data_IF_435722799967
#
_entry.id   IF_435722799967
#
_cell.length_a   1.000
_cell.length_b   1.000
_cell.length_c   1.000
_cell.angle_alpha   90.00
_cell.angle_beta   90.00
_cell.angle_gamma   90.00
#
_symmetry.space_group_name_H-M   'P 1'
#
loop_
_entity.id
_entity.type
_entity.pdbx_description
1 polymer ?
#
# COMPACT_ATOMS: atom_id res chain seq x y z
N UNK A 1 -6.10 -9.73 2.85
CA UNK A 1 -7.31 -9.39 2.93
C UNK A 1 -7.18 -8.18 2.27
N UNK A 2 -6.93 -7.01 3.31
CA UNK A 2 -7.99 -5.91 3.26
C UNK A 2 -7.30 -4.89 2.09
N UNK A 3 -5.99 -5.34 1.38
CA UNK A 3 -5.43 -5.12 0.77
C UNK A 3 -5.66 -5.31 -0.53
N UNK A 4 -6.32 -6.73 -0.96
CA UNK A 4 -6.51 -6.88 -2.10
C UNK A 4 -8.18 -6.67 -1.85
N UNK A 5 -9.00 -6.53 -0.78
CA UNK A 5 -10.46 -5.72 -0.92
C UNK A 5 -10.60 -4.79 -1.56
N UNK A 6 -9.28 -3.49 -1.10
CA UNK A 6 -9.11 -2.10 -1.40
C UNK A 6 -8.80 -2.01 -3.04
N UNK A 7 -7.91 -3.41 -3.34
CA UNK A 7 -7.63 -3.31 -4.85
C UNK A 7 -9.21 -3.23 -5.86
N UNK A 8 -9.59 -4.32 -5.47
CA UNK A 8 -10.98 -4.96 -6.48
C UNK A 8 -12.34 -3.51 -6.12
N UNK A 9 -11.84 -2.51 -5.47
CA UNK A 9 -12.77 -1.52 -5.16
C UNK A 9 -12.27 0.08 -5.89
N UNK A 10 -10.89 -0.21 -6.76
CA UNK A 10 -10.35 0.71 -7.84
C UNK A 10 -10.92 0.36 -8.86
N UNK A 11 -10.75 -0.56 -9.61
CA UNK A 11 -10.96 -0.87 -10.58
C UNK A 11 -11.69 -2.53 -10.88
N UNK A 12 -13.05 -2.55 -10.33
CA UNK A 12 -14.15 -3.97 -10.19
C UNK A 12 -13.83 -4.94 -11.12
N UNK A 13 -13.51 -3.79 -12.68
CA UNK A 13 -13.88 -4.74 -14.23
C UNK A 13 -12.34 -5.13 -15.09
N UNK A 14 -11.46 -4.67 -14.53
CA UNK A 14 -9.95 -4.89 -14.56
C UNK A 14 -9.34 -6.43 -14.55
N UNK A 15 -8.70 -6.81 -15.54
CA UNK A 15 -8.22 -8.33 -15.29
C UNK A 15 -7.51 -8.30 -15.21
N UNK A 16 -6.28 -7.32 -15.69
CA UNK A 16 -4.90 -7.41 -15.42
C UNK A 16 -4.47 -6.32 -14.52
N UNK A 17 -3.59 -6.62 -13.53
CA UNK A 17 -2.15 -5.69 -12.71
C UNK A 17 -1.06 -5.13 -13.48
N UNK A 18 -0.29 -4.27 -13.01
CA UNK A 18 0.76 -4.76 -12.72
C UNK A 18 1.16 -4.10 -11.06
N UNK A 19 1.55 -5.12 -10.31
CA UNK A 19 1.96 -4.75 -8.59
C UNK A 19 3.25 -4.68 -8.28
N UNK A 20 3.34 -3.72 -7.48
CA UNK A 20 4.76 -3.38 -6.87
C UNK A 20 5.12 -3.68 -5.51
N UNK A 21 5.70 -4.41 -4.39
CA UNK A 21 5.40 -4.07 -2.73
C UNK A 21 7.75 -4.19 -3.52
N UNK A 22 8.15 -2.54 -2.88
CA UNK A 22 8.91 -1.91 -2.96
C UNK A 22 9.89 -2.75 -1.30
N UNK A 23 9.48 -3.28 -0.40
CA UNK A 23 9.89 -3.34 1.02
C UNK A 23 9.07 -5.43 1.15
N UNK A 24 9.16 -6.45 0.33
CA UNK A 24 8.55 -7.17 0.30
C UNK A 24 8.62 -8.17 1.75
N UNK A 25 9.87 -8.29 1.49
CA UNK A 25 10.37 -9.37 3.04
C UNK A 25 10.66 -10.31 2.43
N UNK A 26 9.54 -11.76 2.86
CA UNK A 26 9.44 -13.05 2.41
C UNK A 26 8.33 -13.09 1.23
N UNK A 27 7.69 -12.04 1.15
CA UNK A 27 6.73 -12.10 0.20
C UNK A 27 5.01 -11.86 0.38
N UNK A 28 5.02 -12.12 2.00
CA UNK A 28 3.61 -12.73 2.56
C UNK A 28 2.74 -11.46 1.84
N UNK A 29 2.98 -10.07 1.87
CA UNK A 29 1.85 -9.55 1.54
C UNK A 29 1.25 -9.67 0.20
N UNK A 30 2.59 -9.69 -0.81
CA UNK A 30 2.43 -9.71 -2.02
C UNK A 30 1.18 -11.13 -2.54
N UNK A 31 2.00 -11.99 -1.94
CA UNK A 31 1.44 -13.51 -2.15
C UNK A 31 -0.17 -14.02 -1.52
N UNK A 32 -0.16 -12.94 -0.32
CA UNK A 32 -1.88 -12.99 -0.17
C UNK A 32 -2.54 -11.98 -0.92
N UNK A 33 -2.17 -11.31 -1.63
CA UNK A 33 -3.14 -10.39 -2.59
C UNK A 33 -3.49 -11.38 -3.99
N UNK A 34 -2.49 -11.60 -4.24
CA UNK A 34 -2.14 -12.81 -5.23
C UNK A 34 -3.36 -13.52 -5.19
N UNK A 35 -3.37 -14.57 -4.02
CA UNK A 35 -4.09 -15.55 -3.89
C UNK A 35 -5.82 -15.16 -3.38
N UNK A 36 -5.92 -13.91 -3.29
CA UNK A 36 -7.29 -13.39 -3.06
C UNK A 36 -7.75 -12.65 -4.11
N UNK A 37 -7.07 -12.46 -5.61
CA UNK A 37 -7.74 -11.69 -6.37
C UNK A 37 -7.66 -12.64 -7.81
N UNK A 38 -8.99 -12.95 -8.24
CA UNK A 38 -9.22 -13.69 -9.59
C UNK A 38 -8.93 -12.61 -10.55
N UNK A 39 -7.26 -12.11 -10.82
CA UNK A 39 -7.14 -11.53 -11.49
C UNK A 39 -5.69 -11.72 -12.35
N UNK A 40 -5.41 -11.52 -13.41
CA UNK A 40 -3.85 -11.78 -13.97
C UNK A 40 -2.88 -10.48 -13.42
N UNK A 41 -1.77 -10.78 -12.59
CA UNK A 41 -1.13 -9.83 -11.58
C UNK A 41 0.31 -9.81 -12.21
N UNK A 42 1.04 -9.07 -13.07
CA UNK A 42 2.67 -8.95 -12.90
C UNK A 42 2.90 -8.66 -11.76
N UNK A 43 3.61 -9.71 -11.17
CA UNK A 43 4.22 -9.15 -9.65
C UNK A 43 5.63 -8.88 -9.21
N UNK A 44 5.44 -8.08 -8.91
CA UNK A 44 6.96 -7.28 -8.64
C UNK A 44 7.69 -7.62 -7.32
N UNK A 45 8.46 -7.24 -6.66
CA UNK A 45 8.98 -7.34 -5.73
C UNK A 45 10.49 -6.65 -5.54
N UNK A 46 10.93 -6.10 -4.56
CA UNK A 46 12.17 -5.94 -3.83
C UNK A 46 12.48 -6.05 -2.82
N UNK A 47 13.60 -6.81 -2.28
CA UNK A 47 13.83 -6.94 -1.08
C UNK A 47 15.51 -6.69 -0.94
N UNK A 48 16.42 -6.65 0.18
CA UNK A 48 17.48 -6.69 0.40
C UNK A 48 18.18 -7.45 0.86
N UNK A 49 17.36 -8.21 2.01
CA UNK A 49 18.20 -9.27 2.44
C UNK A 49 17.71 -10.60 1.81
N UNK A 50 19.04 -11.24 1.72
CA UNK A 50 19.41 -12.38 1.07
C UNK A 50 18.51 -13.60 1.34
N UNK A 51 18.35 -13.96 2.52
CA UNK A 51 17.39 -15.07 3.06
C UNK A 51 16.10 -14.85 3.14
N UNK A 52 15.55 -13.99 3.09
CA UNK A 52 14.14 -13.31 2.76
C UNK A 52 13.53 -13.71 1.24
N UNK A 53 14.87 -13.21 0.22
CA UNK A 53 14.87 -13.37 -0.78
C UNK A 53 14.46 -14.92 -1.15
N UNK A 54 15.51 -15.74 -1.24
CA UNK A 54 15.89 -17.21 -1.01
C UNK A 54 14.49 -17.56 -0.54
N UNK A 55 13.60 -17.10 0.79
CA UNK A 55 12.59 -17.70 0.92
C UNK A 55 11.29 -17.37 0.17
N UNK A 56 11.16 -16.05 0.07
CA UNK A 56 10.30 -15.78 -0.99
C UNK A 56 9.88 -16.44 -2.45
N UNK A 57 11.49 -16.70 -3.17
CA UNK A 57 11.74 -17.47 -4.39
C UNK A 57 11.44 -18.98 -4.28
N UNK A 58 11.47 -19.23 -2.72
CA UNK A 58 11.14 -21.13 -2.50
C UNK A 58 9.16 -21.02 -2.48
N UNK A 59 8.65 -19.58 -2.21
CA UNK A 59 7.38 -19.67 -1.93
C UNK A 59 6.81 -19.15 -3.25
N UNK A 60 7.08 -18.90 -4.22
CA UNK A 60 6.88 -18.52 -5.18
C UNK A 60 6.50 -19.79 -6.67
N UNK A 61 8.26 -20.82 -6.01
CA UNK A 61 7.99 -21.70 -6.96
C UNK A 61 6.47 -22.57 -6.02
N UNK A 62 6.48 -22.91 -4.86
CA UNK A 62 5.41 -23.82 -3.64
C UNK A 62 3.83 -23.16 -4.71
N UNK A 63 4.29 -22.03 -4.70
CA UNK A 63 2.52 -21.39 -4.94
C UNK A 63 2.33 -20.96 -6.79
N UNK A 64 3.07 -21.72 -7.51
CA UNK A 64 3.55 -21.78 -8.75
C UNK A 64 3.46 -20.18 -9.21
N UNK A 65 3.65 -19.00 -8.47
CA UNK A 65 3.46 -18.03 -8.45
C UNK A 65 4.34 -17.55 -9.66
N UNK A 66 4.76 -16.22 -10.88
CA UNK A 66 5.90 -15.71 -11.44
C UNK A 66 5.73 -14.56 -10.26
N UNK A 67 6.81 -14.53 -10.30
CA UNK A 67 7.01 -12.97 -9.85
C UNK A 67 8.50 -12.80 -9.99
N UNK A 68 8.72 -11.02 -10.16
CA UNK A 68 9.93 -11.00 -10.60
C UNK A 68 10.57 -9.88 -9.00
N UNK A 69 11.78 -10.57 -9.11
CA UNK A 69 12.41 -10.16 -7.53
C UNK A 69 13.90 -8.96 -7.80
N UNK A 70 13.73 -8.22 -7.59
CA UNK A 70 14.89 -6.83 -7.09
C UNK A 70 15.57 -7.35 -6.15
N UNK A 71 16.81 -8.22 -6.08
CA UNK A 71 18.04 -8.17 -4.80
C UNK A 71 18.64 -6.98 -4.43
N UNK A 72 17.91 -6.12 -4.00
CA UNK A 72 18.72 -4.60 -4.43
C UNK A 72 18.12 -3.63 -3.00
N UNK A 73 18.63 -2.45 -2.38
CA UNK A 73 18.44 -1.33 -2.09
C UNK A 73 17.06 -0.81 -2.73
N UNK A 74 15.91 -0.68 -2.35
CA UNK A 74 14.88 -0.48 -3.02
C UNK A 74 14.97 0.99 -3.34
N UNK A 75 15.78 1.24 -3.28
CA UNK A 75 16.20 3.16 -3.40
C UNK A 75 16.80 3.18 -4.62
N UNK A 76 17.40 2.32 -5.35
CA UNK A 76 17.88 1.84 -6.76
C UNK A 76 17.20 1.03 -7.80
N UNK A 77 16.27 0.44 -6.89
CA UNK A 77 15.19 0.15 -8.11
C UNK A 77 14.53 1.16 -8.95
N UNK A 78 14.55 0.76 -10.04
CA UNK A 78 13.10 2.27 -11.23
C UNK A 78 12.33 1.30 -11.62
N UNK A 79 11.01 1.04 -11.65
CA UNK A 79 10.25 0.46 -12.12
C UNK A 79 9.02 1.37 -12.84
N UNK A 80 8.45 0.69 -13.32
CA UNK A 80 7.45 1.41 -14.22
C UNK A 80 5.85 1.19 -14.55
N UNK A 81 5.47 1.96 -14.94
CA UNK A 81 3.77 1.27 -15.18
C UNK A 81 3.12 0.47 -14.52
N UNK A 82 3.32 0.94 -13.17
CA UNK A 82 2.56 0.30 -12.06
C UNK A 82 1.00 0.80 -11.91
N UNK A 83 0.20 -0.09 -11.92
CA UNK A 83 -1.27 -0.03 -11.12
C UNK A 83 -1.22 -0.13 -9.71
N UNK A 84 -0.58 -0.54 -8.91
CA UNK A 84 -0.72 -0.47 -7.67
C UNK A 84 1.13 -0.64 -7.08
N UNK A 85 1.29 0.00 -6.36
CA UNK A 85 2.11 -0.07 -4.87
C UNK A 85 1.68 -0.42 -3.45
N UNK A 86 2.08 -1.62 -2.91
CA UNK A 86 1.84 -2.05 -1.84
C UNK A 86 3.25 -2.30 -0.82
N UNK A 87 3.22 -1.53 0.40
CA UNK A 87 4.44 -1.74 1.14
C UNK A 87 3.93 -1.98 2.62
N UNK A 88 4.43 -2.83 3.28
CA UNK A 88 4.10 -2.89 4.68
C UNK A 88 5.36 -2.02 5.53
N UNK A 89 5.32 -0.88 6.47
CA UNK A 89 6.59 0.08 6.94
C UNK A 89 6.60 -0.58 7.84
N UNK A 90 8.09 -1.13 8.43
CA UNK A 90 7.81 -1.37 10.25
C UNK A 90 8.33 -0.50 11.02
N UNK A 91 8.32 -0.18 11.84
CA UNK A 91 8.75 0.99 12.85
C UNK A 91 9.88 1.28 12.59
N UNK A 92 10.59 2.45 12.49
CA UNK A 92 11.51 2.90 12.22
C UNK A 92 11.77 4.18 13.05
N UNK A 93 13.53 4.72 13.22
CA UNK A 93 13.55 5.96 13.76
C UNK A 93 14.06 7.00 12.25
N UNK A 94 13.72 8.49 12.44
CA UNK A 94 14.48 8.93 11.70
C UNK A 94 16.43 8.42 11.88
N UNK A 95 16.69 8.48 10.39
CA UNK A 95 18.55 8.55 10.54
C UNK A 95 18.81 9.84 9.71
N UNK A 96 19.74 10.08 10.82
CA UNK A 96 20.00 12.49 10.12
C UNK A 96 19.32 12.66 9.18
N UNK A 97 18.25 12.89 10.24
CA UNK A 97 16.95 13.96 9.67
C UNK A 97 16.04 13.01 8.47
N UNK A 98 16.87 11.83 8.30
CA UNK A 98 15.58 11.39 6.96
C UNK A 98 15.40 9.90 7.76
N UNK A 99 13.50 10.15 7.31
CA UNK A 99 12.79 9.21 7.65
C UNK A 99 12.91 8.15 5.94
N UNK A 100 13.30 6.65 6.60
CA UNK A 100 13.14 6.35 5.48
C UNK A 100 11.98 5.78 4.25
N UNK A 101 10.76 5.76 5.39
CA UNK A 101 9.57 5.54 4.51
C UNK A 101 8.89 6.98 3.50
N UNK A 102 9.41 7.78 3.88
CA UNK A 102 9.24 8.62 3.76
C UNK A 102 9.99 8.88 2.15
N UNK A 103 11.28 8.42 2.49
CA UNK A 103 11.98 8.41 0.77
C UNK A 103 11.90 7.04 0.05
N UNK A 104 11.02 6.08 0.70
CA UNK A 104 10.81 5.15 -0.45
C UNK A 104 9.39 5.62 -1.05
N UNK A 105 8.60 5.87 0.09
CA UNK A 105 7.15 6.75 -0.87
C UNK A 105 7.34 7.61 -2.08
N UNK A 106 7.91 8.41 -2.03
CA UNK A 106 8.64 9.54 -2.69
C UNK A 106 8.82 9.47 -4.22
N UNK A 107 10.15 8.40 -3.53
CA UNK A 107 10.69 7.39 -4.90
C UNK A 107 9.81 6.55 -5.35
N UNK A 108 9.00 5.88 -5.46
CA UNK A 108 8.54 5.02 -5.90
C UNK A 108 6.64 5.60 -6.73
N UNK A 109 6.62 6.33 -5.73
CA UNK A 109 4.96 6.91 -6.12
C UNK A 109 5.04 7.44 -7.84
N UNK A 110 6.58 7.76 -7.93
CA UNK A 110 6.35 8.34 -9.63
C UNK A 110 6.52 6.66 -10.74
N UNK A 111 6.49 5.62 -10.49
CA UNK A 111 6.31 4.45 -11.13
C UNK A 111 5.06 4.03 -11.40
N UNK A 112 3.69 5.06 -10.77
CA UNK A 112 2.20 4.14 -10.90
C UNK A 112 2.29 5.26 -12.00
N UNK A 113 0.99 4.43 -12.57
CA UNK A 113 0.63 4.91 -14.01
C UNK A 113 -0.63 6.10 -13.40
N UNK A 114 -1.03 7.07 -14.11
CA UNK A 114 -2.01 7.55 -14.22
C UNK A 114 -3.46 7.11 -13.38
N UNK A 115 -3.90 7.56 -12.38
CA UNK A 115 -5.11 7.02 -11.53
C UNK A 115 -4.13 5.78 -10.28
N UNK A 116 -3.40 5.31 -10.75
CA UNK A 116 -2.26 4.11 -9.94
C UNK A 116 -2.57 4.30 -8.64
N UNK A 117 -2.38 3.40 -7.93
CA UNK A 117 -2.69 3.92 -6.27
C UNK A 117 -1.69 3.11 -5.60
N UNK A 118 -1.15 3.49 -4.74
CA UNK A 118 0.10 3.53 -3.46
C UNK A 118 -0.47 3.46 -2.44
N UNK A 119 -0.53 2.07 -1.87
CA UNK A 119 -0.83 1.71 -0.59
C UNK A 119 -0.05 1.15 0.89
N UNK A 120 0.26 2.01 1.67
CA UNK A 120 1.37 1.56 2.40
C UNK A 120 0.67 1.33 3.73
N UNK A 121 0.99 -0.06 4.67
CA UNK A 121 0.88 0.02 6.55
C UNK A 121 1.91 0.64 6.73
N UNK A 122 1.19 1.76 7.74
CA UNK A 122 2.09 2.85 8.08
C UNK A 122 1.74 2.78 9.67
N UNK A 123 3.04 3.26 10.67
CA UNK A 123 2.85 3.29 11.77
C UNK A 123 2.29 4.83 11.94
N UNK A 124 1.41 4.29 13.61
CA UNK A 124 0.32 5.92 13.61
C UNK A 124 0.80 7.15 14.01
N UNK A 125 2.45 6.87 13.98
CA UNK A 125 3.01 8.62 14.40
C UNK A 125 3.80 8.62 12.91
N UNK A 126 3.73 8.11 11.94
CA UNK A 126 4.32 7.72 10.85
C UNK A 126 4.39 9.76 10.54
N UNK A 127 3.29 10.77 10.53
CA UNK A 127 2.99 11.88 10.02
C UNK A 127 3.89 13.24 11.72
N UNK A 128 4.28 12.20 12.03
CA UNK A 128 4.94 12.90 13.24
C UNK A 128 6.42 13.56 13.32
N UNK A 129 6.81 12.93 12.01
CA UNK A 129 8.22 12.98 11.58
C UNK A 129 8.30 14.42 10.63
N UNK A 130 7.28 14.42 9.80
CA UNK A 130 7.08 15.76 9.02
C UNK A 130 7.00 16.88 9.41
N UNK A 131 7.59 17.62 10.37
CA UNK A 131 7.79 18.56 11.11
C UNK A 131 7.50 20.10 10.41
N UNK A 132 8.37 19.94 9.21
CA UNK A 132 8.32 20.98 8.35
C UNK A 132 7.41 20.83 6.79
N UNK A 133 6.30 20.05 7.23
CA UNK A 133 5.38 19.79 6.33
C UNK A 133 6.07 19.73 4.64
N UNK A 134 7.49 19.14 4.46
CA UNK A 134 8.39 18.58 3.23
C UNK A 134 7.61 17.99 2.39
N UNK A 135 7.52 16.27 3.01
CA UNK A 135 7.19 15.13 2.80
C UNK A 135 5.61 15.51 2.03
N UNK A 136 5.08 16.17 3.06
CA UNK A 136 3.54 16.48 2.49
C UNK A 136 3.44 17.04 1.27
N UNK A 137 4.19 18.32 0.80
CA UNK A 137 3.97 19.21 -0.06
C UNK A 137 4.96 18.48 -1.08
N UNK A 138 5.95 17.68 -1.36
CA UNK A 138 6.61 17.10 -1.99
C UNK A 138 5.96 16.47 -2.60
N UNK A 139 4.84 15.58 -1.99
CA UNK A 139 3.89 14.28 -2.42
C UNK A 139 2.84 14.65 -2.99
N UNK A 140 2.22 16.11 -2.40
CA UNK A 140 0.69 16.59 -3.42
C UNK A 140 1.25 17.80 -4.41
N UNK A 141 2.75 17.25 -4.97
CA UNK A 141 2.56 18.06 -5.97
C UNK A 141 2.24 17.47 -7.76
N UNK A 142 2.50 15.93 -7.50
CA UNK A 142 1.76 15.25 -8.24
C UNK A 142 0.42 13.88 -7.94
N UNK A 143 0.81 14.26 -6.84
CA UNK A 143 -0.02 13.03 -6.14
C UNK A 143 -0.74 13.76 -5.14
N UNK A 144 -2.46 12.54 -4.90
CA UNK A 144 -2.90 12.94 -3.60
C UNK A 144 -3.46 12.13 -2.43
N UNK A 145 -3.38 12.24 -1.30
CA UNK A 145 -3.40 11.77 -0.30
C UNK A 145 -5.09 11.17 -0.15
N UNK A 146 -5.94 10.45 -0.72
CA UNK A 146 -7.01 9.88 -0.86
C UNK A 146 -7.47 8.88 0.55
N UNK A 147 -7.14 8.20 0.95
CA UNK A 147 -7.19 7.47 2.60
C UNK A 147 -6.91 7.03 3.19
N UNK A 148 -6.95 7.26 4.87
CA UNK A 148 -6.31 6.74 6.03
C UNK A 148 -7.34 5.65 6.48
N UNK A 149 -7.05 4.21 6.73
CA UNK A 149 -7.69 3.80 7.57
C UNK A 149 -6.78 3.13 8.98
N UNK A 150 -7.46 3.22 9.78
CA UNK A 150 -6.92 3.46 11.01
C UNK A 150 -7.56 1.65 11.48
N UNK A 151 -6.04 0.80 11.77
CA UNK A 151 -6.35 -0.83 11.95
C UNK A 151 -6.71 -0.64 13.27
N UNK A 152 -7.18 -1.51 13.74
CA UNK A 152 -7.52 -1.78 14.94
C UNK A 152 -6.84 -2.64 15.95
N UNK A 153 -6.80 -1.97 17.39
CA UNK A 153 -5.39 -1.93 18.42
C UNK A 153 -5.08 -3.62 18.60
N UNK A 154 -6.14 -4.20 18.52
CA UNK A 154 -5.99 -6.02 18.42
C UNK A 154 -5.12 -6.84 17.63
N UNK A 155 -4.79 -6.07 16.42
CA UNK A 155 -3.54 -6.75 15.57
C UNK A 155 -2.33 -5.89 16.20
N UNK A 156 -2.10 -4.91 16.68
CA UNK A 156 -0.71 -4.67 16.74
C UNK A 156 -0.27 -4.31 18.19
N UNK A 157 -0.21 -5.36 18.70
CA UNK A 157 -0.30 -5.02 20.72
C UNK A 157 0.62 -4.06 21.24
N UNK A 158 1.38 -3.31 20.72
CA UNK A 158 2.50 -2.08 20.80
C UNK A 158 2.97 -1.11 19.73
N UNK A 159 2.38 -1.04 18.48
CA UNK A 159 2.54 -0.42 17.30
C UNK A 159 1.71 -0.61 16.32
N UNK A 160 0.68 0.24 17.06
CA UNK A 160 -0.66 0.69 15.54
C UNK A 160 -0.17 0.75 14.48
N UNK A 161 -0.95 0.53 13.57
CA UNK A 161 -0.39 0.70 12.27
C UNK A 161 -2.24 1.24 11.12
N UNK A 162 -1.95 2.52 11.01
CA UNK A 162 -2.86 2.42 9.30
C UNK A 162 -2.40 2.59 7.90
N UNK A 163 -3.54 2.24 7.37
CA UNK A 163 -3.35 2.02 5.75
C UNK A 163 -3.49 3.12 4.96
N UNK A 164 -2.42 3.90 4.50
CA UNK A 164 -2.60 5.01 3.24
C UNK A 164 -3.00 4.90 2.42
N UNK A 165 -3.46 5.71 1.68
CA UNK A 165 -3.52 5.89 0.25
C UNK A 165 -3.58 6.77 -0.31
N UNK A 166 -2.57 7.13 -1.54
CA UNK A 166 -1.94 7.49 -2.44
C UNK A 166 -1.97 7.23 -3.25
N UNK A 167 -2.96 8.26 -4.41
CA UNK A 167 -3.27 8.13 -6.08
C UNK A 167 -2.10 8.74 -6.71
N UNK A 168 -1.94 8.69 -7.45
CA UNK A 168 -0.98 9.97 -8.90
C UNK A 168 -2.08 9.79 -10.00
N UNK A 169 -2.86 11.20 -9.21
CA UNK A 169 -3.33 12.02 -9.51
C UNK A 169 -3.49 13.42 -8.73
N UNK A 170 -2.97 14.79 -9.61
CA UNK A 170 -3.73 15.87 -8.64
C UNK A 170 -5.16 16.15 -8.28
N UNK A 171 -6.05 15.72 -7.35
CA UNK A 171 -7.18 15.64 -7.07
C UNK A 171 -7.64 17.43 -6.81
N UNK A 172 -7.91 18.16 -7.30
CA UNK A 172 -8.76 19.69 -6.36
C UNK A 172 -9.93 19.05 -5.37
N UNK A 173 -10.19 19.41 -4.25
CA UNK A 173 -11.02 19.20 -3.73
C UNK A 173 -11.52 17.49 -3.30
N UNK A 174 -11.10 16.51 -3.40
CA UNK A 174 -10.74 15.10 -3.34
C UNK A 174 -11.25 15.15 -1.55
N UNK A 175 -11.98 14.59 -1.29
CA UNK A 175 -12.51 14.60 0.42
C UNK A 175 -11.59 13.08 0.63
N UNK A 176 -11.01 13.10 1.27
CA UNK A 176 -9.63 12.20 1.67
C UNK A 176 -10.70 11.37 2.80
N UNK A 177 -10.65 9.81 2.61
CA UNK A 177 -11.51 8.76 3.53
C UNK A 177 -10.83 8.60 4.39
N UNK A 178 -11.23 8.66 5.40
CA UNK A 178 -10.83 8.79 7.18
C UNK A 178 -12.11 7.60 8.05
N UNK A 179 -11.43 6.15 7.99
CA UNK A 179 -11.99 5.38 8.39
C UNK A 179 -11.44 4.47 9.61
N UNK A 180 -11.94 4.04 10.86
CA UNK A 180 -11.50 3.74 11.68
C UNK A 180 -12.20 1.77 11.87
N UNK A 181 -11.61 0.92 11.47
CA UNK A 181 -11.63 -0.38 11.27
C UNK A 181 -11.66 -0.61 13.34
N UNK A 182 -13.01 -1.72 13.48
CA UNK A 182 -13.13 -1.74 14.80
C UNK A 182 -12.42 -2.73 14.99
N UNK A 183 -12.38 -3.95 16.35
CA UNK A 183 -12.10 -5.24 16.23
C UNK A 183 -12.93 -5.57 15.29
N UNK A 184 -12.48 -7.08 15.11
CA UNK A 184 -13.08 -8.30 14.46
C UNK A 184 -14.05 -8.86 15.03
N UNK A 185 -14.01 -9.06 15.86
CA UNK A 185 -14.84 -9.37 17.37
C UNK A 185 -15.88 -8.74 17.16
N UNK A 186 -16.28 -7.57 16.65
CA UNK A 186 -17.32 -6.61 16.91
C UNK A 186 -17.81 -6.74 14.87
N UNK A 187 -18.63 -8.00 14.49
CA UNK A 187 -18.94 -8.26 12.74
C UNK A 187 -20.14 -7.14 12.59
N UNK A 188 -20.97 -6.37 13.57
CA UNK A 188 -21.55 -5.00 13.53
C UNK A 188 -21.22 -3.91 12.79
N UNK A 189 -20.40 -3.48 13.85
CA UNK A 189 -19.48 -2.67 13.43
C UNK A 189 -18.36 -2.92 12.56
N UNK A 190 -18.13 -3.52 12.52
CA UNK A 190 -17.23 -3.86 11.09
C UNK A 190 -17.37 -3.77 10.15
N UNK A 191 -18.68 -4.27 9.70
CA UNK A 191 -19.63 -3.98 8.61
C UNK A 191 -20.03 -2.46 8.43
N UNK A 192 -20.34 -2.09 9.37
CA UNK A 192 -20.76 -0.53 8.86
C UNK A 192 -19.53 0.45 8.68
N UNK A 193 -18.50 -0.56 9.10
CA UNK A 193 -16.82 0.54 8.84
C UNK A 193 -16.85 0.23 7.17
N UNK A 194 -16.92 -0.96 6.65
CA UNK A 194 -16.40 -1.72 5.24
C UNK A 194 -17.90 -0.60 4.05
N UNK A 195 -18.97 -0.34 4.67
CA UNK A 195 -19.96 0.09 4.12
C UNK A 195 -19.63 1.26 3.98
N UNK A 196 -18.93 2.16 4.80
CA UNK A 196 -18.36 3.49 4.66
C UNK A 196 -17.38 4.09 3.90
N UNK A 197 -16.41 2.83 3.53
CA UNK A 197 -15.71 2.49 2.51
C UNK A 197 -16.26 2.54 0.88
N UNK A 198 -17.12 1.46 1.26
CA UNK A 198 -17.72 1.55 -0.52
C UNK A 198 -18.37 2.58 -0.55
N UNK A 199 -19.31 3.13 0.39
CA UNK A 199 -19.81 4.74 -0.49
C UNK A 199 -18.96 5.40 -0.50
N UNK A 200 -17.60 5.45 -0.22
CA UNK A 200 -16.70 6.40 -0.58
C UNK A 200 -16.41 6.25 -2.16
N UNK A 201 -15.64 4.96 -1.90
CA UNK A 201 -15.38 4.62 -3.25
C UNK A 201 -16.45 4.98 -4.27
N UNK A 202 -17.71 4.75 -4.48
CA UNK A 202 -18.56 4.44 -5.32
C UNK A 202 -19.08 6.17 -5.46
N UNK A 203 -19.08 7.13 -4.67
CA UNK A 203 -18.87 8.55 -4.01
C UNK A 203 -17.83 8.91 -5.09
N UNK A 204 -16.68 8.90 -5.04
CA UNK A 204 -15.55 9.35 -5.20
C UNK A 204 -14.43 8.75 -6.20
N UNK A 205 -14.68 7.53 -6.54
CA UNK A 205 -13.85 6.55 -7.57
C UNK A 205 -14.93 6.21 -8.94
N UNK A 206 -15.48 5.43 -8.62
CA UNK A 206 -17.06 4.81 -9.46
C UNK A 206 -18.11 5.61 -10.27
N UNK A 207 -17.36 6.81 -10.11
CA UNK A 207 -18.65 7.62 -10.26
C UNK A 207 -19.36 7.12 -11.59
N UNK A 208 -20.53 6.59 -11.95
CA UNK A 208 -21.03 6.76 -13.25
C UNK A 208 -21.01 8.09 -14.02
#
# INVERSE_FOLDING_TARGET
>A
MLFAYLISKFEPTKRHIRLFDPLAGVGNLLFTIINHLDLEIDAIACEHNELSVKIMQSLSDMLQTELEIYFQDTRNVNVSNLDYIVCDFDYSNPLDGKYFPYEVILHHVKALNDNGVMMCLIPNDFFSYDKDQKFKKELNEENSMIGLIELPDTFFKNNQKSIILIQRAHIENKKCMMVKLPSFNDSKRFNEALAQIETWFENNINKK
#
